data_IF_071928601210
#
_entry.id   IF_071928601210
#
_cell.length_a   1.000
_cell.length_b   1.000
_cell.length_c   1.000
_cell.angle_alpha   90.00
_cell.angle_beta   90.00
_cell.angle_gamma   90.00
#
_symmetry.space_group_name_H-M   'P 1'
#
loop_
_entity.id
_entity.type
_entity.pdbx_description
1 polymer ?
#
# COMPACT_ATOMS: atom_id res chain seq x y z
N UNK A 1 -33.99 11.90 -21.74
CA UNK A 1 -32.81 12.52 -21.80
C UNK A 1 -31.91 12.22 -21.57
N UNK A 2 -31.78 12.34 -20.32
CA UNK A 2 -30.85 12.31 -19.05
C UNK A 2 -29.99 10.64 -18.89
N UNK A 3 -30.84 9.68 -19.35
CA UNK A 3 -30.45 8.63 -19.28
C UNK A 3 -30.04 8.15 -20.68
N UNK A 4 -29.92 8.36 -21.94
CA UNK A 4 -29.57 7.98 -22.97
C UNK A 4 -28.19 8.50 -23.35
N UNK A 5 -27.76 9.96 -22.54
CA UNK A 5 -26.53 10.40 -22.28
C UNK A 5 -25.76 9.29 -21.39
N UNK A 6 -25.89 9.48 -20.49
CA UNK A 6 -25.12 8.28 -19.62
C UNK A 6 -25.21 7.01 -19.88
N UNK A 7 -25.46 6.42 -20.98
CA UNK A 7 -25.41 5.19 -21.48
C UNK A 7 -24.37 5.01 -22.66
N UNK A 8 -24.53 6.29 -23.74
CA UNK A 8 -23.29 6.07 -24.48
C UNK A 8 -21.95 6.83 -24.13
N UNK A 9 -22.21 7.14 -22.84
CA UNK A 9 -21.17 7.64 -22.14
C UNK A 9 -20.25 6.28 -21.47
N UNK A 10 -20.74 5.91 -20.98
CA UNK A 10 -20.31 4.72 -20.22
C UNK A 10 -19.90 3.34 -20.99
N UNK A 11 -20.99 2.97 -22.15
CA UNK A 11 -20.83 2.18 -23.37
C UNK A 11 -19.27 2.63 -23.58
N UNK A 12 -19.01 3.90 -24.14
CA UNK A 12 -17.47 4.43 -24.62
C UNK A 12 -16.42 4.29 -24.04
N UNK A 13 -16.94 4.22 -22.09
CA UNK A 13 -15.89 4.29 -21.41
C UNK A 13 -15.43 2.70 -21.18
N UNK A 14 -17.02 1.84 -21.25
CA UNK A 14 -15.94 0.33 -21.02
C UNK A 14 -15.15 -0.09 -22.14
N UNK A 15 -15.60 0.13 -23.66
CA UNK A 15 -15.06 0.10 -24.82
C UNK A 15 -13.48 0.67 -24.50
N UNK A 16 -13.61 1.49 -23.82
CA UNK A 16 -11.86 2.63 -24.08
C UNK A 16 -11.00 1.60 -22.86
N UNK A 17 -11.89 0.89 -21.85
CA UNK A 17 -10.78 0.46 -21.08
C UNK A 17 -10.67 -1.13 -21.49
N UNK A 18 -11.36 -2.13 -22.37
CA UNK A 18 -11.34 -2.97 -22.96
C UNK A 18 -9.63 -3.07 -24.18
N UNK A 19 -10.11 -1.80 -24.53
CA UNK A 19 -8.65 -1.39 -25.43
C UNK A 19 -7.76 -1.24 -24.95
N UNK A 20 -7.53 -0.29 -24.27
CA UNK A 20 -6.78 -0.26 -23.14
C UNK A 20 -6.07 -1.20 -23.17
N UNK A 21 -6.60 -2.21 -21.79
CA UNK A 21 -5.67 -3.02 -21.06
C UNK A 21 -5.59 -4.09 -22.01
N UNK A 22 -6.38 -4.35 -23.49
CA UNK A 22 -5.57 -5.27 -24.70
C UNK A 22 -4.40 -4.38 -25.33
N UNK A 23 -4.47 -3.64 -25.21
CA UNK A 23 -2.64 -2.81 -25.90
C UNK A 23 -2.12 -2.45 -25.17
N UNK A 24 -2.21 -2.23 -23.57
CA UNK A 24 -1.21 -2.32 -22.35
C UNK A 24 -0.64 -3.70 -22.55
N UNK A 25 -1.52 -4.84 -22.26
CA UNK A 25 -0.53 -6.15 -22.12
C UNK A 25 0.06 -6.53 -23.25
N UNK A 26 -0.50 -6.01 -24.81
CA UNK A 26 0.56 -6.43 -25.28
C UNK A 26 1.47 -5.84 -25.83
N UNK A 27 1.65 -4.39 -25.36
CA UNK A 27 3.33 -3.87 -25.11
C UNK A 27 3.97 -3.99 -23.80
N UNK A 28 3.30 -4.71 -23.10
CA UNK A 28 4.00 -5.41 -21.45
C UNK A 28 4.52 -6.70 -22.57
N UNK A 29 3.92 -7.45 -23.38
CA UNK A 29 4.57 -8.60 -23.91
C UNK A 29 5.48 -8.54 -24.82
N UNK A 30 4.85 -7.45 -25.45
CA UNK A 30 6.13 -7.13 -26.43
C UNK A 30 7.83 -6.62 -25.83
N UNK A 31 7.65 -5.91 -24.89
CA UNK A 31 9.07 -5.40 -24.14
C UNK A 31 9.53 -6.54 -23.28
N UNK A 32 8.62 -7.04 -22.41
CA UNK A 32 9.14 -7.74 -21.41
C UNK A 32 9.00 -9.44 -21.78
N UNK A 33 8.16 -9.35 -22.31
CA UNK A 33 8.48 -11.08 -22.84
C UNK A 33 6.82 -11.37 -21.97
N UNK A 34 6.54 -12.86 -21.76
CA UNK A 34 5.02 -13.72 -21.26
C UNK A 34 5.42 -12.81 -19.67
N UNK A 35 3.56 -12.25 -19.79
CA UNK A 35 3.27 -11.90 -18.59
C UNK A 35 2.85 -13.04 -17.15
N UNK A 36 2.93 -12.75 -16.63
CA UNK A 36 2.43 -13.71 -15.41
C UNK A 36 1.20 -13.61 -15.12
N UNK A 37 0.30 -14.87 -14.51
CA UNK A 37 -1.22 -14.24 -14.40
C UNK A 37 -1.92 -13.50 -13.32
N UNK A 38 -1.04 -13.23 -12.31
CA UNK A 38 -1.17 -11.85 -11.71
C UNK A 38 -1.05 -10.71 -12.02
N UNK A 39 0.00 -10.65 -13.20
CA UNK A 39 -0.03 -9.15 -13.65
C UNK A 39 -1.02 -9.19 -14.82
N UNK A 40 -1.62 -10.19 -15.48
CA UNK A 40 -2.66 -10.46 -16.84
C UNK A 40 -4.21 -9.99 -15.59
N UNK A 41 -3.96 -10.52 -14.37
CA UNK A 41 -5.67 -9.95 -13.83
C UNK A 41 -5.20 -8.54 -13.10
N UNK A 42 -4.03 -8.31 -12.54
CA UNK A 42 -4.36 -6.92 -12.63
C UNK A 42 -4.69 -5.61 -13.35
N UNK A 43 -4.08 -6.10 -14.71
CA UNK A 43 -4.38 -5.27 -15.90
C UNK A 43 -5.76 -5.42 -16.47
N UNK A 44 -6.51 -6.59 -16.00
CA UNK A 44 -8.37 -6.37 -16.12
C UNK A 44 -8.94 -6.07 -15.15
N UNK A 45 -8.36 -5.81 -13.58
CA UNK A 45 -8.74 -5.35 -12.76
C UNK A 45 -8.33 -3.49 -12.58
N UNK A 46 -7.88 -3.42 -13.89
CA UNK A 46 -7.38 -1.91 -13.57
C UNK A 46 -8.18 -0.91 -14.26
N UNK A 47 -8.29 0.80 -13.81
CA UNK A 47 -9.43 1.56 -13.90
C UNK A 47 -8.74 2.44 -15.53
N UNK A 48 -8.91 3.17 -16.34
CA UNK A 48 -8.73 3.59 -17.31
C UNK A 48 -7.55 4.28 -17.48
N UNK A 49 -7.66 5.51 -15.85
CA UNK A 49 -7.17 6.30 -15.07
C UNK A 49 -5.53 5.30 -14.64
N UNK A 50 -5.90 4.29 -14.54
CA UNK A 50 -4.55 3.04 -14.13
C UNK A 50 -3.78 2.67 -15.24
N UNK A 51 -4.60 2.39 -16.32
CA UNK A 51 -3.98 2.05 -17.46
C UNK A 51 -3.39 3.03 -18.43
N UNK A 52 -3.80 4.11 -18.48
CA UNK A 52 -2.84 5.41 -18.83
C UNK A 52 -1.76 5.48 -17.95
N UNK A 53 -1.82 5.78 -17.31
CA UNK A 53 -0.47 5.79 -16.08
C UNK A 53 0.50 4.41 -16.88
N UNK A 54 -0.30 3.73 -16.54
CA UNK A 54 1.12 2.63 -16.89
C UNK A 54 1.38 2.21 -18.26
N UNK A 55 0.79 2.99 -19.34
CA UNK A 55 1.21 3.05 -20.44
C UNK A 55 2.06 4.34 -20.68
N UNK A 56 2.15 4.95 -20.20
CA UNK A 56 2.80 6.49 -19.93
C UNK A 56 4.45 5.84 -19.43
N UNK A 57 4.09 5.05 -18.49
CA UNK A 57 5.55 4.12 -17.68
C UNK A 57 6.16 3.46 -18.79
N UNK A 58 5.29 2.99 -19.89
CA UNK A 58 6.11 1.67 -20.57
C UNK A 58 7.20 2.25 -21.19
N UNK A 59 7.53 3.26 -21.67
CA UNK A 59 8.30 4.01 -22.13
C UNK A 59 9.80 3.98 -21.91
N UNK A 60 9.61 4.68 -20.57
CA UNK A 60 10.71 4.66 -19.29
C UNK A 60 11.39 3.51 -18.55
N UNK A 61 10.22 2.66 -18.34
CA UNK A 61 10.41 1.26 -17.35
C UNK A 61 11.52 0.37 -17.88
N UNK A 62 12.68 -0.03 -17.60
CA UNK A 62 14.05 -0.73 -17.21
C UNK A 62 13.70 -1.97 -17.06
N UNK A 63 12.14 -2.46 -16.31
CA UNK A 63 11.69 -3.62 -15.36
C UNK A 63 10.62 -3.48 -15.95
N UNK A 64 9.25 -4.74 -16.08
CA UNK A 64 8.12 -4.67 -15.91
C UNK A 64 7.50 -4.08 -14.48
N UNK A 65 8.37 -4.54 -13.47
CA UNK A 65 7.67 -3.49 -12.01
C UNK A 65 7.55 -2.36 -12.19
N UNK A 66 8.16 -1.62 -12.63
CA UNK A 66 8.56 -0.33 -12.95
C UNK A 66 7.63 0.45 -13.13
N UNK A 67 6.72 -0.34 -13.96
CA UNK A 67 5.50 0.45 -14.82
C UNK A 67 4.34 0.31 -14.15
N UNK A 68 4.19 -0.26 -13.07
CA UNK A 68 3.37 -0.73 -12.49
C UNK A 68 2.57 0.38 -10.89
N UNK A 69 4.13 1.06 -10.63
CA UNK A 69 4.42 1.17 -9.52
C UNK A 69 5.44 3.28 -9.78
N UNK A 70 4.50 3.55 -10.33
CA UNK A 70 4.43 5.50 -10.71
C UNK A 70 4.70 5.88 -9.52
N UNK A 71 5.24 5.82 -8.17
CA UNK A 71 5.72 6.27 -7.18
C UNK A 71 6.96 5.41 -6.27
N UNK A 72 7.20 4.68 -6.83
CA UNK A 72 8.71 3.44 -6.00
C UNK A 72 9.69 4.41 -6.39
N UNK A 73 10.68 4.25 -5.61
CA UNK A 73 11.63 5.44 -5.43
C UNK A 73 11.93 6.63 -5.33
N UNK A 74 10.51 7.10 -4.79
CA UNK A 74 9.99 8.38 -3.93
C UNK A 74 10.70 8.07 -2.80
N UNK A 75 11.38 9.42 -2.60
CA UNK A 75 12.49 9.27 -1.10
C UNK A 75 11.72 10.30 -0.39
N UNK A 76 11.59 9.44 1.15
CA UNK A 76 11.67 10.59 2.48
C UNK A 76 12.68 10.73 2.84
N UNK A 77 13.20 12.31 3.05
CA UNK A 77 13.96 12.58 3.51
C UNK A 77 13.96 13.02 4.83
N UNK A 78 13.89 12.76 6.06
CA UNK A 78 13.95 13.14 7.56
C UNK A 78 15.04 13.80 8.16
N UNK A 79 15.20 14.53 8.56
CA UNK A 79 16.43 15.46 9.24
C UNK A 79 15.45 16.11 10.45
N UNK A 80 15.77 15.31 11.79
CA UNK A 80 15.59 16.53 12.77
C UNK A 80 16.57 16.57 13.37
N UNK A 81 16.56 17.07 14.58
CA UNK A 81 17.36 16.62 16.14
C UNK A 81 17.20 15.19 16.27
N UNK A 82 16.27 14.14 16.17
CA UNK A 82 16.10 13.00 16.79
C UNK A 82 16.78 12.06 15.57
N UNK A 83 16.26 12.22 14.48
CA UNK A 83 16.34 11.34 13.36
C UNK A 83 16.92 12.19 12.17
N UNK A 84 17.92 11.27 11.54
CA UNK A 84 18.31 11.56 9.86
C UNK A 84 18.22 10.22 9.62
N UNK A 85 17.47 10.12 8.46
CA UNK A 85 17.42 9.34 7.25
C UNK A 85 16.49 9.22 6.16
N UNK A 86 16.35 8.43 5.33
CA UNK A 86 16.32 8.48 3.83
C UNK A 86 15.63 7.35 3.81
N UNK A 87 14.20 7.06 3.28
CA UNK A 87 12.94 6.05 3.12
C UNK A 87 12.90 5.99 1.65
N UNK A 88 13.02 5.06 1.38
CA UNK A 88 12.86 4.77 -0.63
C UNK A 88 12.15 3.70 -0.50
N UNK A 89 10.59 4.14 -0.99
CA UNK A 89 9.93 2.87 -1.23
C UNK A 89 10.36 1.91 -2.84
N UNK A 90 9.94 0.54 -2.28
CA UNK A 90 10.79 -0.30 -2.96
C UNK A 90 9.52 -1.03 -3.55
N UNK A 91 9.19 -2.00 -4.50
CA UNK A 91 8.83 -3.11 -4.93
C UNK A 91 9.16 -4.31 -4.19
N UNK A 92 7.82 -5.26 -4.78
CA UNK A 92 8.16 -6.67 -4.07
C UNK A 92 9.15 -7.61 -4.20
N UNK A 93 9.48 -7.69 -4.97
CA UNK A 93 10.82 -8.15 -6.08
C UNK A 93 11.93 -7.62 -4.61
N UNK A 94 12.46 -6.87 -4.93
CA UNK A 94 13.33 -5.94 -3.99
C UNK A 94 13.29 -6.31 -2.34
N UNK A 95 11.55 -6.14 -2.12
CA UNK A 95 11.40 -6.43 -0.44
C UNK A 95 11.42 -8.12 -0.27
N UNK A 96 11.42 -8.69 -1.20
CA UNK A 96 11.75 -10.12 -0.98
C UNK A 96 13.23 -10.40 -0.59
N UNK A 97 14.41 -9.84 -1.63
CA UNK A 97 15.43 -9.94 -1.34
C UNK A 97 15.95 -9.51 -0.42
N UNK A 98 15.87 -8.27 0.14
CA UNK A 98 16.18 -7.59 1.44
C UNK A 98 15.42 -8.12 2.37
N UNK A 99 14.61 -8.96 2.58
CA UNK A 99 13.15 -9.49 3.50
C UNK A 99 14.45 -11.06 4.00
N UNK A 100 14.84 -11.83 3.27
CA UNK A 100 16.17 -12.54 3.13
C UNK A 100 17.54 -12.52 4.06
N UNK A 101 17.62 -11.30 3.70
CA UNK A 101 18.84 -10.43 4.64
C UNK A 101 18.78 -9.58 5.57
N UNK A 102 17.76 -9.34 6.25
CA UNK A 102 17.05 -8.91 7.19
C UNK A 102 17.29 -10.00 8.55
N UNK A 103 17.25 -8.92 9.96
CA UNK A 103 17.19 -9.40 11.16
C UNK A 103 15.64 -8.94 11.68
N UNK A 104 14.65 -9.12 11.82
CA UNK A 104 13.70 -9.00 12.16
C UNK A 104 14.11 -8.32 13.58
N UNK A 105 13.31 -6.49 13.62
CA UNK A 105 13.35 -6.26 15.12
C UNK A 105 11.72 -6.34 15.89
N UNK A 106 11.88 -6.09 17.21
CA UNK A 106 10.45 -6.69 17.97
C UNK A 106 10.15 -5.36 17.69
N UNK A 107 8.50 -5.39 17.05
CA UNK A 107 7.80 -4.21 17.24
C UNK A 107 7.36 -3.64 18.84
N UNK A 108 8.04 -2.08 18.33
CA UNK A 108 7.86 -1.17 19.83
C UNK A 108 5.88 -0.89 20.11
N UNK A 109 5.34 -1.57 20.08
CA UNK A 109 3.79 -0.94 20.52
C UNK A 109 3.51 0.30 21.16
N UNK A 110 4.87 0.66 22.20
CA UNK A 110 4.12 2.06 22.73
C UNK A 110 4.04 2.93 21.88
N UNK A 111 4.08 3.41 20.98
CA UNK A 111 3.64 4.17 20.32
C UNK A 111 2.20 4.44 19.49
N UNK A 112 0.85 2.71 19.91
CA UNK A 112 -0.48 2.70 19.85
C UNK A 112 -0.71 2.54 20.68
N UNK A 113 -0.07 2.60 21.95
CA UNK A 113 -0.56 3.28 23.58
C UNK A 113 -0.79 4.68 23.51
N UNK A 114 0.26 5.16 23.11
CA UNK A 114 0.27 6.77 22.92
C UNK A 114 -0.78 7.16 22.04
N UNK A 115 -0.51 6.91 20.75
CA UNK A 115 -2.18 7.41 20.13
C UNK A 115 -3.50 6.84 20.76
N UNK A 116 -3.26 5.82 21.49
CA UNK A 116 -4.32 4.89 21.60
C UNK A 116 -4.83 5.64 22.93
N UNK A 117 -4.01 6.51 23.52
CA UNK A 117 -4.91 7.34 25.19
C UNK A 117 -5.15 8.74 24.78
N UNK A 118 -4.74 9.58 23.79
CA UNK A 118 -5.51 10.72 23.92
C UNK A 118 -6.74 10.91 22.69
N UNK A 119 -7.32 9.80 22.13
CA UNK A 119 -8.39 9.88 20.87
C UNK A 119 -9.46 9.62 21.70
N UNK A 120 -10.42 10.49 22.35
CA UNK A 120 -11.47 10.48 22.74
C UNK A 120 -12.71 10.79 22.33
N UNK A 121 -12.26 11.06 20.53
CA UNK A 121 -13.32 10.03 19.23
C UNK A 121 -12.61 9.36 18.38
N UNK A 122 -12.98 8.22 18.77
CA UNK A 122 -12.24 6.81 17.91
C UNK A 122 -12.62 6.67 16.81
N UNK A 123 -13.98 7.50 16.50
CA UNK A 123 -14.58 6.98 15.03
C UNK A 123 -13.63 7.72 13.91
N UNK A 124 -12.85 8.66 14.23
CA UNK A 124 -12.60 9.60 13.37
C UNK A 124 -10.72 9.44 12.73
N UNK A 125 -10.30 9.30 13.78
CA UNK A 125 -8.76 9.41 13.99
C UNK A 125 -7.63 8.96 12.60
N UNK A 126 -7.51 8.25 12.27
CA UNK A 126 -7.21 7.28 11.21
C UNK A 126 -7.56 5.78 10.68
N UNK A 127 -8.95 5.72 9.88
CA UNK A 127 -9.21 4.18 9.71
C UNK A 127 -8.38 3.40 8.64
N UNK A 128 -8.23 2.05 8.33
CA UNK A 128 -7.33 1.53 6.90
C UNK A 128 -7.80 2.05 5.79
N UNK A 129 -8.98 2.50 5.67
CA UNK A 129 -9.08 2.88 4.29
C UNK A 129 -8.39 4.41 4.28
N UNK A 130 -8.65 5.08 4.90
CA UNK A 130 -7.82 6.68 5.10
C UNK A 130 -6.49 6.29 4.57
N UNK A 131 -5.54 5.29 5.79
CA UNK A 131 -4.25 5.22 5.86
C UNK A 131 -4.15 4.65 4.14
N UNK A 132 -4.77 3.53 3.86
CA UNK A 132 -4.61 2.82 2.46
C UNK A 132 -4.45 3.89 1.23
N UNK A 133 -5.49 4.94 1.42
CA UNK A 133 -5.66 5.76 0.12
C UNK A 133 -4.57 6.85 0.47
N UNK A 134 -4.30 7.44 1.59
CA UNK A 134 -3.12 8.23 1.28
C UNK A 134 -1.98 7.75 1.38
N UNK A 135 -1.50 6.47 1.48
CA UNK A 135 0.05 6.08 1.15
C UNK A 135 -0.18 5.17 -0.07
N UNK A 136 -1.20 5.11 -1.16
CA UNK A 136 -1.43 4.56 -1.98
C UNK A 136 -1.29 5.98 -3.33
N UNK A 137 -1.97 7.19 -2.90
CA UNK A 137 -1.13 8.57 -3.75
C UNK A 137 -0.44 8.59 -3.24
N UNK A 138 0.37 8.73 -2.30
CA UNK A 138 1.47 9.02 -1.69
C UNK A 138 2.48 8.32 -2.33
N UNK A 139 2.58 7.26 -2.52
CA UNK A 139 4.28 6.00 -2.30
C UNK A 139 3.58 5.25 -3.76
N UNK A 140 2.59 4.97 -4.06
CA UNK A 140 1.61 4.56 -5.31
C UNK A 140 0.85 2.99 -4.82
N UNK A 141 0.93 2.18 -5.84
CA UNK A 141 0.39 1.13 -5.28
C UNK A 141 1.06 0.32 -4.45
N UNK A 142 0.10 -0.48 -3.26
CA UNK A 142 0.79 -1.79 -2.36
C UNK A 142 1.14 -2.87 -3.09
N UNK A 143 2.32 -3.29 -2.42
CA UNK A 143 2.49 -4.38 -2.73
C UNK A 143 1.85 -5.73 -2.28
N UNK A 144 1.80 -6.49 -2.94
CA UNK A 144 1.04 -8.35 -2.83
C UNK A 144 1.63 -9.35 -1.61
N UNK A 145 3.05 -8.71 -1.04
CA UNK A 145 3.98 -9.52 -0.12
C UNK A 145 2.89 -9.37 1.03
N UNK A 146 2.14 -9.96 1.26
CA UNK A 146 1.53 -10.06 2.92
C UNK A 146 0.34 -10.62 2.80
N UNK A 147 0.39 -11.11 4.34
CA UNK A 147 -0.63 -12.23 4.77
C UNK A 147 -1.67 -11.83 4.37
N UNK A 148 -2.53 -11.97 2.94
CA UNK A 148 -3.78 -11.51 2.63
C UNK A 148 -4.83 -12.10 3.73
N UNK A 149 -5.10 -13.32 4.59
CA UNK A 149 -6.42 -13.53 4.94
C UNK A 149 -6.19 -12.65 6.22
N UNK A 150 -5.11 -12.18 7.23
CA UNK A 150 -4.37 -11.34 8.21
C UNK A 150 -4.54 -9.60 7.43
N UNK A 151 -4.20 -9.40 6.29
CA UNK A 151 -4.25 -8.14 5.88
C UNK A 151 -4.12 -7.44 4.71
N UNK A 152 -4.62 -6.34 3.85
CA UNK A 152 -5.00 -6.52 2.86
C UNK A 152 -3.86 -5.38 1.89
N UNK A 153 -2.92 -4.51 2.98
CA UNK A 153 -1.71 -4.10 1.81
C UNK A 153 -0.81 -3.72 2.70
N UNK A 154 0.52 -3.51 1.90
CA UNK A 154 1.85 -3.41 2.53
C UNK A 154 2.64 -2.30 2.00
N UNK A 155 3.77 -1.49 2.13
CA UNK A 155 4.29 -0.69 1.63
C UNK A 155 5.55 -0.67 2.10
N UNK A 156 6.36 -1.38 1.51
CA UNK A 156 7.50 -1.49 1.97
C UNK A 156 8.79 -0.67 1.31
N UNK A 157 9.67 0.21 2.74
CA UNK A 157 10.81 0.98 2.21
C UNK A 157 12.27 0.54 2.57
N UNK A 158 13.58 0.79 1.90
CA UNK A 158 14.58 0.86 2.23
C UNK A 158 14.80 1.91 2.92
N UNK A 159 15.58 1.85 3.79
CA UNK A 159 15.59 2.83 5.18
C UNK A 159 17.36 3.02 5.24
N UNK A 160 17.90 4.08 5.11
CA UNK A 160 19.03 4.30 5.19
C UNK A 160 19.12 5.35 6.30
N UNK A 161 19.59 5.24 7.52
CA UNK A 161 19.74 5.70 8.82
C UNK A 161 21.54 6.25 8.72
N UNK A 162 21.72 7.71 9.04
CA UNK A 162 23.20 8.20 8.88
C UNK A 162 23.02 9.05 10.19
N UNK A 163 24.19 7.84 11.21
CA UNK A 163 24.41 7.98 12.09
C UNK A 163 26.43 8.14 12.07
N UNK A 164 26.67 8.38 10.92
CA UNK A 164 28.04 8.18 10.38
C UNK A 164 28.36 9.02 9.22
N UNK A 165 29.56 8.98 8.61
CA UNK A 165 29.98 8.72 6.89
C UNK A 165 29.34 7.85 6.32
N UNK A 166 28.86 6.69 7.01
CA UNK A 166 28.19 5.31 5.81
C UNK A 166 27.11 5.23 6.97
N UNK A 167 26.09 5.31 6.06
CA UNK A 167 24.50 4.94 6.51
C UNK A 167 24.17 3.47 6.95
N UNK A 168 23.24 3.09 8.15
CA UNK A 168 23.03 1.72 8.55
C UNK A 168 21.35 1.61 7.67
N UNK A 169 21.87 0.45 7.35
CA UNK A 169 20.75 0.10 6.19
C UNK A 169 19.34 -0.81 6.79
N UNK A 170 18.23 -0.36 6.56
CA UNK A 170 17.09 -0.96 7.19
C UNK A 170 16.02 -1.21 6.07
N UNK A 171 15.05 -2.40 6.73
CA UNK A 171 14.04 -2.50 5.97
C UNK A 171 12.82 -1.75 6.76
N UNK A 172 11.89 -1.25 6.32
CA UNK A 172 10.60 -1.07 6.79
C UNK A 172 9.57 -1.29 6.17
N UNK A 173 8.60 -2.19 6.93
CA UNK A 173 7.69 -3.05 6.13
C UNK A 173 6.28 -1.92 6.64
N UNK A 174 5.48 -1.80 6.17
CA UNK A 174 4.29 -0.48 6.74
C UNK A 174 2.97 -1.20 6.26
N UNK A 175 2.17 -1.98 6.99
CA UNK A 175 1.30 -3.18 6.69
C UNK A 175 0.64 -3.58 7.58
N UNK A 176 -0.91 -3.56 6.73
CA UNK A 176 -2.05 -3.49 7.58
C UNK A 176 -1.89 -5.52 7.99
N UNK A 177 -2.20 -5.67 9.24
CA UNK A 177 -1.96 -6.74 10.36
C UNK A 177 -3.99 -6.14 11.04
N UNK A 178 -4.66 -7.31 10.65
CA UNK A 178 -6.09 -7.19 11.21
C UNK A 178 -6.48 -5.91 11.38
N UNK A 179 -6.49 -5.38 12.30
CA UNK A 179 -7.81 -4.26 12.43
C UNK A 179 -6.50 -3.20 12.38
N UNK A 180 -5.21 -3.09 12.12
CA UNK A 180 -4.29 -2.02 12.64
C UNK A 180 -3.23 -2.14 11.65
N UNK A 181 -2.98 -0.92 11.57
CA UNK A 181 -1.28 -1.08 10.30
C UNK A 181 -0.29 -1.08 11.74
N UNK A 182 0.92 -2.01 11.10
CA UNK A 182 2.30 -1.87 11.87
C UNK A 182 3.26 -1.60 10.78
N UNK A 183 4.39 -0.95 11.74
CA UNK A 183 5.87 -0.80 11.16
C UNK A 183 6.59 -1.89 11.91
N UNK A 184 7.03 -2.67 10.94
CA UNK A 184 8.04 -3.60 11.05
C UNK A 184 9.54 -3.09 10.71
N UNK A 185 10.39 -3.45 11.63
CA UNK A 185 11.54 -3.25 11.35
C UNK A 185 12.44 -4.05 10.90
N UNK A 186 13.65 -4.21 9.77
CA UNK A 186 14.91 -5.03 10.01
C UNK A 186 16.10 -4.80 9.50
N UNK A 187 17.07 -5.22 10.23
CA UNK A 187 18.30 -4.37 10.15
C UNK A 187 18.79 -5.41 9.05
N UNK A 188 19.52 -4.77 7.43
CA UNK A 188 19.96 -5.35 6.76
C UNK A 188 21.14 -5.79 6.85
N UNK A 189 21.72 -7.10 6.58
CA UNK A 189 23.11 -7.45 6.76
C UNK A 189 23.47 -8.03 5.73
N UNK A 190 24.69 -8.44 5.36
CA UNK A 190 25.09 -9.00 4.48
C UNK A 190 25.02 -10.31 4.51
N UNK A 191 24.87 -11.47 3.24
CA UNK A 191 24.71 -13.08 3.51
C UNK A 191 26.03 -13.33 4.47
N UNK A 192 27.18 -12.85 4.16
CA UNK A 192 28.70 -13.51 4.81
C UNK A 192 28.37 -13.42 6.57
N UNK A 193 27.59 -12.27 7.56
CA UNK A 193 27.31 -11.51 8.35
C UNK A 193 26.54 -13.18 9.30
N UNK A 194 27.70 -13.63 10.31
CA UNK A 194 27.19 -14.86 10.82
C UNK A 194 26.64 -15.06 12.69
N UNK A 195 27.00 -13.76 12.92
CA UNK A 195 27.14 -13.03 14.24
C UNK A 195 25.78 -13.68 14.52
N UNK A 196 24.98 -13.01 13.81
CA UNK A 196 23.31 -12.62 14.12
C UNK A 196 22.58 -13.72 14.23
N UNK A 197 21.40 -14.55 14.34
CA UNK A 197 20.29 -15.87 14.40
C UNK A 197 19.61 -14.52 13.74
N UNK A 198 19.33 -15.27 12.35
CA UNK A 198 18.08 -14.77 11.33
C UNK A 198 16.64 -15.32 11.97
N UNK A 199 16.32 -16.29 12.45
CA UNK A 199 15.49 -16.92 12.90
C UNK A 199 14.38 -16.44 14.08
N UNK A 200 15.40 -15.16 14.84
CA UNK A 200 14.99 -14.98 16.33
C UNK A 200 14.18 -13.34 15.92
N UNK A 201 13.34 -12.52 17.02
CA UNK A 201 13.41 -11.11 16.36
C UNK A 201 14.50 -10.84 17.22
N UNK A 202 15.20 -9.63 17.46
CA UNK A 202 16.23 -8.43 18.03
C UNK A 202 15.59 -7.65 18.01
N UNK A 203 16.32 -6.94 19.49
CA UNK A 203 15.73 -5.61 20.26
C UNK A 203 16.44 -4.74 19.05
N UNK A 204 15.74 -3.30 18.84
CA UNK A 204 16.66 -2.55 18.41
C UNK A 204 18.24 -2.31 18.82
N UNK A 205 18.78 -1.58 17.83
CA UNK A 205 20.44 -1.54 17.78
C UNK A 205 20.60 -0.06 17.73
N UNK A 206 20.45 0.38 19.51
CA UNK A 206 20.55 1.07 20.25
C UNK A 206 21.74 2.40 19.31
N UNK A 207 22.31 2.04 19.27
CA UNK A 207 23.40 2.87 18.49
C UNK A 207 23.27 3.05 17.31
N UNK A 208 22.89 1.96 16.27
CA UNK A 208 22.44 2.66 14.98
C UNK A 208 21.25 2.95 14.42
N UNK A 209 19.90 2.53 14.86
CA UNK A 209 18.40 3.01 15.11
C UNK A 209 17.83 2.60 16.23
N UNK A 210 17.48 3.39 17.55
CA UNK A 210 17.00 3.28 18.81
C UNK A 210 15.40 2.91 18.36
N UNK A 211 14.68 2.13 19.60
CA UNK A 211 13.52 2.08 19.59
C UNK A 211 12.94 3.55 19.10
N UNK A 212 13.50 5.12 19.90
CA UNK A 212 13.10 5.81 19.99
C UNK A 212 12.41 6.48 18.35
N UNK A 213 14.39 5.92 17.41
CA UNK A 213 14.12 7.14 15.87
C UNK A 213 13.32 6.20 15.08
N UNK A 214 13.40 4.97 15.70
CA UNK A 214 12.17 3.85 14.65
C UNK A 214 10.58 4.61 15.46
N UNK A 215 10.74 4.92 16.56
CA UNK A 215 9.05 5.55 16.59
C UNK A 215 8.71 6.84 16.30
N UNK A 216 10.18 7.71 15.91
CA UNK A 216 9.87 8.94 15.19
C UNK A 216 9.69 8.79 13.94
N UNK A 217 10.36 7.93 13.17
CA UNK A 217 9.47 7.91 11.51
C UNK A 217 8.37 6.94 11.57
N UNK A 218 7.78 6.26 12.38
CA UNK A 218 6.51 5.56 12.52
C UNK A 218 5.40 6.52 12.53
N UNK A 219 5.76 7.64 13.78
CA UNK A 219 4.86 8.78 14.08
C UNK A 219 5.05 9.87 12.55
N UNK A 220 6.24 10.01 12.18
CA UNK A 220 5.99 10.70 11.38
C UNK A 220 5.04 10.08 9.89
N UNK A 221 5.61 8.76 9.72
CA UNK A 221 4.94 8.33 8.16
C UNK A 221 3.05 8.69 8.83
N UNK A 222 2.87 8.48 10.05
CA UNK A 222 1.07 8.66 10.23
C UNK A 222 0.94 9.71 9.92
N UNK A 223 1.72 11.07 10.53
CA UNK A 223 1.48 11.77 10.53
C UNK A 223 1.03 12.87 9.07
N UNK A 224 1.78 12.22 8.02
CA UNK A 224 2.19 12.04 6.40
C UNK A 224 0.91 12.17 6.32
N UNK A 225 0.12 10.60 5.88
CA UNK A 225 -1.07 9.97 6.12
C UNK A 225 -2.46 11.18 6.36
N UNK A 226 -2.11 11.76 7.84
CA UNK A 226 -3.27 12.18 8.05
C UNK A 226 -3.22 13.50 7.13
N UNK A 227 -2.47 14.32 7.41
CA UNK A 227 -2.15 15.68 7.03
C UNK A 227 -1.82 15.51 5.43
N UNK A 228 -1.88 14.49 4.62
CA UNK A 228 -1.94 14.49 3.21
C UNK A 228 -3.56 13.99 2.79
N UNK A 229 -4.61 13.74 3.60
CA UNK A 229 -5.56 13.71 3.24
C UNK A 229 -6.35 15.41 4.02
N UNK A 230 -5.80 15.91 4.66
CA UNK A 230 -6.61 17.04 5.31
C UNK A 230 -6.19 18.07 3.77
N UNK A 231 -4.88 17.98 3.43
CA UNK A 231 -4.26 18.66 2.34
C UNK A 231 -4.60 18.40 0.51
N UNK A 232 -5.46 17.37 0.81
CA UNK A 232 -6.30 17.06 -0.74
C UNK A 232 -7.27 17.91 -1.26
N UNK A 233 -6.55 18.55 -2.28
CA UNK A 233 -8.07 19.90 -1.71
C UNK A 233 -8.88 19.37 -2.70
N UNK A 234 -9.33 17.90 -3.19
CA UNK A 234 -11.00 17.35 -3.61
C UNK A 234 -10.81 16.01 -3.17
N UNK A 235 -12.33 15.43 -2.90
CA UNK A 235 -12.46 14.41 -2.30
C UNK A 235 -12.08 13.17 -3.29
N UNK A 236 -10.84 12.40 -1.94
CA UNK A 236 -10.63 11.43 -2.92
C UNK A 236 -11.23 10.49 -4.10
N UNK A 237 -11.04 10.68 -5.21
CA UNK A 237 -11.47 10.59 -6.05
C UNK A 237 -12.12 8.60 -6.57
N UNK A 238 -11.53 7.95 -5.90
CA UNK A 238 -11.36 6.61 -6.39
C UNK A 238 -11.76 5.86 -5.49
N UNK A 239 -12.50 4.77 -5.89
CA UNK A 239 -13.85 3.65 -5.16
C UNK A 239 -12.80 2.62 -5.31
N UNK A 240 -12.85 1.94 -4.11
CA UNK A 240 -12.23 1.13 -3.57
C UNK A 240 -12.48 0.21 -2.53
N UNK A 241 -12.44 -1.42 -2.60
CA UNK A 241 -12.81 -2.27 -1.19
C UNK A 241 -11.69 -2.89 -1.20
N UNK A 242 -11.40 -3.43 0.20
CA UNK A 242 -10.18 -3.99 0.78
C UNK A 242 -10.82 -4.75 1.78
N UNK A 243 -10.27 -6.34 2.04
CA UNK A 243 -10.87 -7.02 3.14
C UNK A 243 -9.95 -7.63 4.07
N UNK A 244 -10.25 -7.86 5.54
CA UNK A 244 -9.05 -8.47 6.46
C UNK A 244 -10.04 -9.54 6.94
N UNK A 245 -9.93 -10.95 6.37
CA UNK A 245 -10.88 -11.62 6.41
C UNK A 245 -10.87 -12.39 7.65
N UNK A 246 -9.70 -12.42 8.64
CA UNK A 246 -9.41 -12.95 9.85
C UNK A 246 -10.34 -12.06 10.84
N UNK A 247 -10.66 -10.91 10.86
CA UNK A 247 -11.44 -10.09 11.86
C UNK A 247 -12.52 -9.65 11.06
N UNK A 248 -12.90 -10.05 9.55
CA UNK A 248 -14.50 -9.76 9.37
C UNK A 248 -14.56 -8.52 8.97
N UNK A 249 -13.18 -7.75 8.48
CA UNK A 249 -13.35 -6.32 8.36
C UNK A 249 -13.38 -6.24 6.57
N UNK A 250 -14.19 -4.98 6.45
CA UNK A 250 -14.59 -4.68 4.98
C UNK A 250 -14.37 -2.96 4.66
N UNK A 251 -13.14 -2.22 4.31
CA UNK A 251 -12.69 -1.04 4.35
C UNK A 251 -13.01 -0.77 3.18
N UNK A 252 -12.91 0.53 2.86
CA UNK A 252 -12.82 1.32 0.78
C UNK A 252 -13.30 2.79 1.31
N UNK A 253 -13.54 3.19 0.25
CA UNK A 253 -13.51 4.55 -0.20
C UNK A 253 -15.06 4.21 -1.24
N UNK A 254 -16.13 5.20 -1.50
CA UNK A 254 -16.66 5.17 -2.25
C UNK A 254 -17.65 6.42 -2.42
N UNK A 255 -17.80 6.89 -3.11
CA UNK A 255 -18.26 8.18 -3.33
C UNK A 255 -17.09 9.72 -2.65
N UNK A 256 -16.17 9.14 -2.64
CA UNK A 256 -14.85 9.66 -2.09
C UNK A 256 -15.30 10.18 -0.41
N UNK A 257 -16.19 8.70 0.17
CA UNK A 257 -16.40 8.53 1.74
C UNK A 257 -15.67 7.21 1.56
N UNK A 258 -14.81 7.61 3.10
CA UNK A 258 -14.30 6.34 3.33
C UNK A 258 -14.97 5.62 4.85
N UNK A 259 -14.81 4.06 4.62
CA UNK A 259 -15.42 3.38 5.41
C UNK A 259 -14.50 2.18 5.84
N UNK A 260 -15.43 2.01 7.00
CA UNK A 260 -14.30 0.47 7.60
C UNK A 260 -15.43 0.41 8.63
N UNK A 261 -15.99 -0.99 8.16
CA UNK A 261 -17.10 -1.92 9.15
C UNK A 261 -16.19 -3.43 9.37
N UNK A 262 -16.75 -3.64 11.28
CA UNK A 262 -16.86 -4.96 11.52
C UNK A 262 -18.21 -5.85 11.48
N UNK A 263 -17.64 -6.94 11.02
CA UNK A 263 -18.66 -7.99 11.41
C UNK A 263 -18.56 -8.89 12.46
N UNK A 264 -19.86 -9.33 13.03
CA UNK A 264 -19.56 -10.12 14.23
C UNK A 264 -19.59 -12.01 13.56
N UNK A 265 -19.99 -12.04 12.72
CA UNK A 265 -20.14 -13.25 11.90
C UNK A 265 -20.01 -12.74 10.05
N UNK A 266 -19.48 -14.51 9.77
CA UNK A 266 -18.95 -14.26 8.37
C UNK A 266 -20.18 -14.33 7.23
N UNK A 267 -21.32 -15.17 7.90
CA UNK A 267 -22.59 -14.47 6.99
C UNK A 267 -22.48 -13.31 6.41
N UNK A 268 -23.00 -12.40 7.29
CA UNK A 268 -23.24 -11.05 7.06
C UNK A 268 -22.00 -10.21 6.82
N UNK A 269 -20.55 -10.87 6.85
CA UNK A 269 -19.60 -10.01 6.18
C UNK A 269 -19.35 -10.40 4.75
N UNK A 270 -19.39 -11.75 4.49
CA UNK A 270 -19.58 -12.15 3.02
C UNK A 270 -20.78 -11.27 1.91
N UNK A 271 -22.16 -11.09 2.87
CA UNK A 271 -23.11 -10.59 2.22
C UNK A 271 -22.86 -9.42 2.02
N UNK A 272 -22.33 -8.61 2.95
CA UNK A 272 -22.03 -7.30 2.63
C UNK A 272 -20.68 -7.29 1.38
N UNK A 273 -19.67 -8.11 1.32
CA UNK A 273 -18.66 -8.21 0.23
C UNK A 273 -19.31 -8.15 -1.24
N UNK A 274 -20.44 -9.29 -1.11
CA UNK A 274 -21.22 -9.26 -2.54
C UNK A 274 -21.97 -8.09 -3.04
N UNK A 275 -22.37 -7.66 -1.78
CA UNK A 275 -23.19 -6.39 -2.34
C UNK A 275 -22.25 -5.73 -2.97
N UNK A 276 -21.02 -5.11 -2.32
CA UNK A 276 -19.77 -4.13 -3.37
C UNK A 276 -19.96 -5.27 -4.48
N UNK A 277 -19.32 -5.94 -4.46
CA UNK A 277 -18.79 -6.68 -5.78
C UNK A 277 -20.39 -6.86 -7.17
N UNK A 278 -21.51 -6.83 -6.20
CA UNK A 278 -22.15 -6.94 -7.11
C UNK A 278 -22.71 -5.22 -7.71
N UNK A 279 -22.26 -4.04 -6.63
CA UNK A 279 -22.58 -2.35 -7.12
C UNK A 279 -21.27 -2.41 -7.93
N UNK A 280 -20.25 -2.96 -7.65
CA UNK A 280 -18.91 -2.82 -9.05
C UNK A 280 -19.59 -3.57 -10.29
N UNK A 281 -20.31 -4.91 -10.38
CA UNK A 281 -20.90 -5.36 -11.23
C UNK A 281 -22.51 -5.08 -11.64
N UNK A 282 -23.28 -4.29 -10.62
CA UNK A 282 -24.95 -3.81 -10.98
C UNK A 282 -24.39 -2.52 -11.74
N UNK A 283 -22.93 -1.54 -11.71
CA UNK A 283 -22.57 -0.84 -12.54
C UNK A 283 -22.45 -1.51 -13.93
N UNK A 284 -22.36 -2.82 -14.37
CA UNK A 284 -21.62 -3.67 -14.95
C UNK A 284 -23.00 -3.99 -15.74
N UNK A 285 -23.72 -4.64 -15.13
CA UNK A 285 -25.52 -5.07 -15.65
C UNK A 285 -26.36 -4.23 -15.60
N UNK A 286 -26.67 -3.04 -15.16
CA UNK A 286 -27.30 -2.07 -15.11
C UNK A 286 -27.51 -1.22 -16.56
N UNK A 287 -26.61 -1.69 -17.14
CA UNK A 287 -25.66 -1.21 -18.77
C UNK A 287 -26.04 -2.35 -19.11
N UNK A 288 -27.58 -3.10 -19.37
CA UNK A 288 -28.04 -3.61 -19.96
C UNK A 288 -29.23 -3.91 -20.61
#
# INVERSE_FOLDING_TARGET
MEISISIEHLTREANLREGAVRILKRQLHYRFGKLSPTIERHLDEASVGQLERWAASVLEANRLEDIFTLNIGKRLEICNEHLRCRASRIGDGRYVSLARQCLSIEVDYALWWELGRDSKDRESWMNLAKFYAAFSEAFGECGTRYYDWKGAFNFAFEVDVFNGETPNQYLLNVVNFRNTVEFRYGKIIPDTETRYDRHIMHAPFDEEFSAKQMGTLSAFLLGYAEGFLETAYQPYGRDFIKEVGSNLILFGCHEGVFFQKHFDDEYTFNLEKLKWRNHNLNIIDNET
#
